data_IF_850223742417
#
_entry.id   IF_850223742417
#
_cell.length_a   1.000
_cell.length_b   1.000
_cell.length_c   1.000
_cell.angle_alpha   90.00
_cell.angle_beta   90.00
_cell.angle_gamma   90.00
#
_symmetry.space_group_name_H-M   'P 1'
#
loop_
_entity.id
_entity.type
_entity.pdbx_description
1 polymer ?
#
# COMPACT_ATOMS: atom_id res chain seq x y z
N UNK A 1 -28.50 16.67 55.81
CA UNK A 1 -28.85 15.04 55.95
C UNK A 1 -27.28 14.97 54.72
N UNK A 2 -26.19 14.60 56.07
CA UNK A 2 -24.67 14.16 55.07
C UNK A 2 -24.55 12.69 54.83
N UNK A 3 -24.73 12.47 53.51
CA UNK A 3 -24.84 11.00 53.23
C UNK A 3 -23.19 10.54 53.76
N UNK A 4 -23.37 9.10 54.32
CA UNK A 4 -21.88 8.40 54.58
C UNK A 4 -21.84 8.12 53.14
N UNK A 5 -20.73 8.14 52.24
CA UNK A 5 -19.96 7.36 51.20
C UNK A 5 -18.95 6.33 51.78
N UNK A 6 -19.86 5.14 51.89
CA UNK A 6 -18.78 3.51 52.03
C UNK A 6 -18.64 3.19 50.74
N UNK A 7 -17.66 2.17 50.43
CA UNK A 7 -17.01 1.54 49.30
C UNK A 7 -18.12 0.83 48.64
N UNK A 8 -18.55 0.14 50.33
CA UNK A 8 -20.51 -0.88 50.25
C UNK A 8 -20.95 -0.25 49.20
N UNK A 9 -21.24 0.83 49.55
CA UNK A 9 -22.90 1.69 48.75
C UNK A 9 -22.29 1.90 47.33
N UNK A 10 -21.12 2.30 46.99
CA UNK A 10 -19.84 3.19 45.97
C UNK A 10 -20.72 1.79 44.92
N UNK A 11 -19.75 0.32 45.49
CA UNK A 11 -19.89 -0.90 44.43
C UNK A 11 -21.40 -1.29 44.53
N UNK A 12 -22.08 -1.16 45.35
CA UNK A 12 -23.72 -1.49 45.06
C UNK A 12 -24.57 -0.73 44.44
N UNK A 13 -24.38 0.56 44.07
CA UNK A 13 -24.39 1.36 42.87
C UNK A 13 -23.65 0.95 41.60
N UNK A 14 -23.06 1.36 41.50
CA UNK A 14 -22.02 0.79 40.46
C UNK A 14 -23.04 -0.71 39.99
N UNK A 15 -23.12 -1.58 41.02
CA UNK A 15 -23.57 -3.08 40.43
C UNK A 15 -25.20 -3.00 39.83
N UNK A 16 -25.56 -2.10 40.63
CA UNK A 16 -27.24 -2.11 40.15
C UNK A 16 -27.49 -1.18 39.20
N UNK A 17 -26.68 -0.13 38.96
CA UNK A 17 -26.23 0.50 37.36
C UNK A 17 -26.18 -0.22 36.23
N UNK A 18 -24.98 -1.35 36.72
CA UNK A 18 -24.78 -2.26 35.36
C UNK A 18 -25.64 -3.08 35.44
N UNK A 19 -26.71 -3.74 36.37
CA UNK A 19 -27.77 -4.28 36.47
C UNK A 19 -28.85 -3.72 35.18
N UNK A 20 -29.04 -2.51 35.24
CA UNK A 20 -30.11 -1.99 35.03
C UNK A 20 -30.33 -1.49 33.34
N UNK A 21 -28.67 -1.26 33.39
CA UNK A 21 -27.86 -1.18 31.75
C UNK A 21 -28.03 -2.25 31.00
N UNK A 22 -27.88 -3.91 31.96
CA UNK A 22 -28.26 -5.08 31.02
C UNK A 22 -29.50 -5.29 31.19
N UNK A 23 -30.46 -5.48 31.75
CA UNK A 23 -31.69 -5.04 31.79
C UNK A 23 -32.76 -4.38 30.50
N UNK A 24 -32.00 -3.27 30.65
CA UNK A 24 -32.40 -2.40 29.25
C UNK A 24 -31.90 -3.18 27.90
N UNK A 25 -30.87 -3.00 27.84
CA UNK A 25 -29.86 -4.12 26.75
C UNK A 25 -31.03 -5.70 26.55
N UNK A 26 -30.93 -6.37 27.48
CA UNK A 26 -31.96 -7.10 27.62
C UNK A 26 -33.46 -6.90 26.68
N UNK A 27 -34.11 -5.84 27.46
CA UNK A 27 -35.67 -5.74 27.06
C UNK A 27 -36.09 -5.36 25.47
N UNK A 28 -34.62 -5.05 24.45
CA UNK A 28 -34.68 -4.84 22.72
C UNK A 28 -35.62 -3.05 22.96
N UNK A 29 -35.52 -2.86 23.74
CA UNK A 29 -36.14 -1.21 23.85
C UNK A 29 -35.37 -0.43 23.09
N UNK A 30 -33.92 -0.77 22.86
CA UNK A 30 -32.67 0.17 22.49
C UNK A 30 -33.09 -0.18 21.04
N UNK A 31 -33.67 0.52 20.25
CA UNK A 31 -33.53 1.14 18.67
C UNK A 31 -32.70 0.94 18.26
N UNK A 32 -31.79 -0.36 17.37
CA UNK A 32 -30.31 -0.66 16.88
C UNK A 32 -30.17 -0.28 15.22
N UNK A 33 -31.91 0.10 14.68
CA UNK A 33 -32.07 0.21 13.57
C UNK A 33 -31.54 0.81 12.86
N UNK A 34 -30.78 1.22 11.52
CA UNK A 34 -29.94 1.95 11.06
C UNK A 34 -30.40 3.33 10.17
N UNK A 35 -31.92 3.33 10.40
CA UNK A 35 -32.90 4.15 9.61
C UNK A 35 -33.50 5.10 10.53
N UNK A 36 -33.00 5.02 11.30
CA UNK A 36 -33.10 6.03 12.60
C UNK A 36 -32.12 7.10 13.16
N UNK A 37 -31.13 7.01 12.53
CA UNK A 37 -29.70 7.12 12.86
C UNK A 37 -29.22 7.48 14.17
N UNK A 38 -28.02 8.38 14.52
CA UNK A 38 -28.36 8.44 16.04
C UNK A 38 -28.90 9.45 16.57
N UNK A 39 -28.64 9.97 18.06
CA UNK A 39 -29.27 10.73 18.59
C UNK A 39 -27.71 11.95 18.44
N UNK A 40 -27.68 13.32 18.26
CA UNK A 40 -27.23 14.11 18.10
C UNK A 40 -26.00 13.88 19.45
N UNK A 41 -26.08 13.63 20.13
CA UNK A 41 -25.07 14.08 21.05
C UNK A 41 -24.58 12.65 20.90
N UNK A 42 -24.97 11.41 21.14
CA UNK A 42 -24.38 10.40 20.33
C UNK A 42 -23.03 10.41 19.51
N UNK A 43 -24.01 11.12 18.34
CA UNK A 43 -22.91 11.06 17.06
C UNK A 43 -21.60 12.48 17.31
N UNK A 44 -22.12 13.18 18.28
CA UNK A 44 -20.95 14.34 18.26
C UNK A 44 -19.98 13.60 19.41
N UNK A 45 -20.18 12.52 20.32
CA UNK A 45 -19.11 12.19 21.14
C UNK A 45 -18.53 10.93 20.21
N UNK A 46 -19.43 9.78 19.56
CA UNK A 46 -18.44 8.96 18.35
C UNK A 46 -17.37 9.96 17.32
N UNK A 47 -18.05 11.42 16.75
CA UNK A 47 -17.05 11.87 16.19
C UNK A 47 -16.28 12.29 16.92
N UNK A 48 -15.77 12.58 18.23
CA UNK A 48 -15.17 13.47 18.77
C UNK A 48 -14.12 12.87 19.31
N UNK A 49 -14.58 11.00 19.83
CA UNK A 49 -14.17 10.35 20.46
C UNK A 49 -13.29 9.48 18.96
N UNK A 50 -13.70 9.28 18.14
CA UNK A 50 -12.61 8.89 17.04
C UNK A 50 -11.77 9.71 16.25
N UNK A 51 -12.03 11.28 16.21
CA UNK A 51 -10.70 12.18 15.76
C UNK A 51 -9.67 12.05 16.76
N UNK A 52 -10.42 12.46 18.18
CA UNK A 52 -9.56 11.77 19.24
C UNK A 52 -8.48 10.79 18.80
N UNK A 53 -8.61 9.30 19.03
CA UNK A 53 -8.64 8.03 18.96
C UNK A 53 -7.18 8.53 17.68
N UNK A 54 -7.91 8.57 16.42
CA UNK A 54 -6.85 8.77 15.22
C UNK A 54 -6.15 9.36 15.26
N UNK A 55 -6.27 10.75 16.48
CA UNK A 55 -4.91 11.57 16.36
C UNK A 55 -3.65 10.98 17.06
N UNK A 56 -4.36 10.80 18.23
CA UNK A 56 -2.88 10.31 19.66
C UNK A 56 -2.29 8.97 18.60
N UNK A 57 -3.40 7.90 18.01
CA UNK A 57 -2.46 6.62 17.38
C UNK A 57 -1.55 7.29 16.58
N UNK A 58 -2.03 8.07 15.75
CA UNK A 58 -1.04 8.53 14.52
C UNK A 58 0.20 9.08 15.00
N UNK A 59 0.54 9.79 15.99
CA UNK A 59 1.30 10.52 16.36
C UNK A 59 2.60 9.18 17.69
N UNK A 60 1.53 8.20 17.91
CA UNK A 60 2.45 7.25 18.93
C UNK A 60 2.45 6.08 17.80
N UNK A 61 1.82 5.71 16.69
CA UNK A 61 2.12 4.56 16.28
C UNK A 61 2.66 4.88 14.83
N UNK A 62 2.63 5.74 13.90
CA UNK A 62 3.31 6.01 12.46
C UNK A 62 4.47 6.94 12.77
N UNK A 63 5.44 6.14 12.05
CA UNK A 63 6.50 7.21 11.61
C UNK A 63 6.70 8.41 10.98
N UNK A 64 7.31 9.33 11.11
CA UNK A 64 6.95 10.61 10.34
C UNK A 64 7.18 10.86 8.89
N UNK A 65 8.58 10.20 8.90
CA UNK A 65 8.87 9.31 7.49
C UNK A 65 8.08 8.50 7.10
N UNK A 66 7.61 7.34 7.40
CA UNK A 66 6.88 6.34 7.13
C UNK A 66 5.81 7.00 6.35
N UNK A 67 5.32 8.41 6.86
CA UNK A 67 4.03 8.84 6.44
C UNK A 67 3.95 9.78 4.74
N UNK A 68 5.68 10.08 4.86
CA UNK A 68 5.97 11.38 3.88
C UNK A 68 6.50 10.21 2.65
N UNK A 69 5.91 10.95 1.48
CA UNK A 69 6.38 9.95 -0.19
C UNK A 69 6.75 11.35 -0.73
N UNK A 70 7.83 11.20 -1.83
CA UNK A 70 8.21 12.22 -2.96
C UNK A 70 7.00 12.59 -3.41
N UNK A 71 6.57 13.63 -4.07
CA UNK A 71 5.86 14.57 -4.14
C UNK A 71 5.52 14.34 -5.72
N UNK A 72 6.64 13.10 -6.77
CA UNK A 72 5.80 12.96 -7.72
C UNK A 72 4.76 12.39 -7.94
N UNK A 73 4.21 12.76 -8.84
CA UNK A 73 2.85 12.03 -9.39
C UNK A 73 2.50 10.85 -9.38
N UNK A 74 3.60 10.24 -10.34
CA UNK A 74 3.85 9.17 -10.72
C UNK A 74 3.49 7.61 -10.03
N UNK A 75 3.61 7.84 -8.85
CA UNK A 75 2.92 7.04 -7.69
C UNK A 75 1.96 6.94 -7.31
N UNK A 76 1.09 7.89 -7.72
CA UNK A 76 -0.42 8.03 -7.57
C UNK A 76 -1.34 7.38 -8.50
N UNK A 77 -1.10 6.40 -9.99
CA UNK A 77 -1.89 5.46 -10.75
C UNK A 77 -2.07 4.47 -9.89
N UNK A 78 -1.63 4.13 -9.00
CA UNK A 78 -1.37 2.67 -8.64
C UNK A 78 -2.78 2.89 -7.48
N UNK A 79 -2.56 4.03 -6.60
CA UNK A 79 -3.50 4.32 -5.46
C UNK A 79 -4.47 4.76 -5.90
N UNK A 80 -5.21 6.33 -7.47
CA UNK A 80 -5.86 6.27 -7.99
C UNK A 80 -7.05 5.06 -8.51
N UNK A 81 -6.03 4.60 -8.96
CA UNK A 81 -6.90 2.97 -9.74
C UNK A 81 -7.74 1.93 -8.78
N UNK A 82 -6.95 1.73 -7.55
CA UNK A 82 -7.05 0.79 -6.14
C UNK A 82 -8.67 2.06 -5.63
N UNK A 83 -8.38 3.64 -5.19
CA UNK A 83 -9.81 4.12 -4.82
C UNK A 83 -10.51 3.97 -5.59
N UNK A 84 -10.58 4.17 -7.05
CA UNK A 84 -11.31 4.13 -8.03
C UNK A 84 -12.53 3.10 -7.88
N UNK A 85 -11.25 1.65 -7.83
CA UNK A 85 -11.97 0.27 -7.78
C UNK A 85 -12.69 -0.06 -6.57
N UNK A 86 -12.58 0.26 -4.80
CA UNK A 86 -13.03 0.24 -3.84
C UNK A 86 -13.13 1.38 -2.64
N UNK A 87 -12.90 2.51 -3.45
CA UNK A 87 -13.06 3.45 -2.05
C UNK A 87 -14.05 4.23 -2.87
N UNK A 88 -14.39 4.80 -3.91
CA UNK A 88 -14.91 5.58 -4.28
C UNK A 88 -16.15 5.47 -4.64
N UNK A 89 -16.56 4.16 -4.04
CA UNK A 89 -18.36 3.58 -4.27
C UNK A 89 -18.63 4.27 -2.64
N UNK A 90 -17.91 4.40 -1.85
CA UNK A 90 -18.54 4.46 -0.73
C UNK A 90 -18.68 6.19 -0.20
N UNK A 91 -17.01 6.60 -0.87
CA UNK A 91 -16.11 8.09 -0.70
C UNK A 91 -17.06 9.27 -1.74
N UNK A 92 -17.03 8.95 -2.46
CA UNK A 92 -17.37 9.53 -3.90
C UNK A 92 -15.52 9.77 -4.49
N UNK A 93 -15.61 10.72 -5.66
CA UNK A 93 -14.63 10.94 -6.26
C UNK A 93 -14.42 12.37 -6.86
N UNK A 94 -13.72 13.21 -7.31
CA UNK A 94 -13.88 14.03 -7.77
C UNK A 94 -14.76 14.34 -9.00
N UNK A 95 -15.55 15.12 -8.89
CA UNK A 95 -17.02 14.97 -10.37
C UNK A 95 -17.81 13.83 -10.41
N UNK A 96 -17.32 12.55 -9.08
CA UNK A 96 -18.41 11.70 -8.99
C UNK A 96 -18.84 11.62 -7.40
N UNK A 97 -20.24 11.22 -7.26
CA UNK A 97 -21.07 11.04 -6.25
C UNK A 97 -21.05 10.12 -5.76
N UNK A 98 -20.78 9.79 -4.61
CA UNK A 98 -20.81 8.44 -3.98
C UNK A 98 -22.16 8.47 -3.77
N UNK A 99 -22.19 6.43 -3.94
CA UNK A 99 -23.73 5.63 -3.86
C UNK A 99 -24.73 6.05 -3.15
N UNK A 100 -25.50 6.79 -3.72
CA UNK A 100 -27.04 7.03 -3.01
C UNK A 100 -27.82 6.13 -1.67
N UNK A 101 -27.25 4.49 -1.90
CA UNK A 101 -27.50 3.50 -1.13
C UNK A 101 -26.67 3.62 0.20
N UNK A 102 -25.28 3.99 -0.25
CA UNK A 102 -24.22 4.44 0.64
C UNK A 102 -24.24 5.16 1.34
N UNK A 103 -25.00 6.31 1.12
CA UNK A 103 -25.20 7.10 1.85
C UNK A 103 -25.67 7.57 2.63
N UNK A 104 -27.11 7.02 2.69
CA UNK A 104 -27.87 5.81 3.90
C UNK A 104 -27.32 5.34 5.09
N UNK A 105 -25.81 4.82 5.15
CA UNK A 105 -25.20 4.55 5.92
C UNK A 105 -25.53 4.99 7.03
N UNK A 106 -25.54 4.65 8.30
CA UNK A 106 -25.53 5.62 9.58
C UNK A 106 -24.23 4.85 10.63
N UNK A 107 -22.76 5.42 10.60
CA UNK A 107 -22.21 6.67 10.23
C UNK A 107 -22.42 6.83 7.99
N UNK A 108 -23.00 7.90 7.57
CA UNK A 108 -22.36 7.82 6.05
C UNK A 108 -21.43 8.31 5.99
N UNK A 109 -20.39 8.00 5.05
CA UNK A 109 -19.31 7.95 4.48
C UNK A 109 -18.93 9.22 4.39
N UNK A 110 -17.83 9.76 4.39
CA UNK A 110 -17.30 11.25 4.20
C UNK A 110 -17.11 11.51 2.82
N UNK A 111 -17.30 12.38 2.59
CA UNK A 111 -17.06 12.63 0.76
C UNK A 111 -15.82 13.26 0.93
N UNK A 112 -14.16 12.25 0.33
CA UNK A 112 -13.16 12.92 0.85
C UNK A 112 -12.68 14.23 0.11
N UNK A 113 -13.36 14.30 -1.45
CA UNK A 113 -13.03 15.54 -2.04
C UNK A 113 -13.07 16.45 -1.44
N UNK A 114 -13.67 16.43 -0.11
CA UNK A 114 -14.63 17.82 0.42
C UNK A 114 -13.54 17.62 2.12
N UNK A 115 -13.69 16.40 2.51
CA UNK A 115 -12.76 16.41 4.36
C UNK A 115 -11.70 15.41 4.03
N UNK A 116 -11.01 15.03 3.14
CA UNK A 116 -9.98 14.60 3.38
C UNK A 116 -9.13 15.84 4.21
N UNK A 117 -8.66 16.59 3.36
CA UNK A 117 -8.05 18.18 4.14
C UNK A 117 -7.70 18.31 5.68
N UNK A 118 -9.36 17.85 6.48
CA UNK A 118 -9.10 17.69 7.74
C UNK A 118 -8.27 17.46 8.49
N UNK A 119 -7.65 16.57 7.66
CA UNK A 119 -6.29 15.04 8.43
C UNK A 119 -5.35 15.26 7.70
N UNK A 120 -3.99 15.51 8.43
CA UNK A 120 -2.88 15.20 8.19
C UNK A 120 -1.96 13.65 7.35
N UNK A 121 -1.36 13.43 6.69
CA UNK A 121 -0.63 12.51 6.08
C UNK A 121 -0.64 11.17 7.78
N UNK A 122 0.02 11.36 8.04
CA UNK A 122 0.00 10.51 9.37
C UNK A 122 -1.37 9.83 9.92
N UNK A 123 -2.43 10.71 9.98
CA UNK A 123 -3.49 10.79 10.58
C UNK A 123 -4.30 9.80 9.26
N UNK A 124 -4.04 10.22 7.66
CA UNK A 124 -4.48 9.48 7.30
C UNK A 124 -4.17 8.09 6.81
N UNK A 125 -2.77 8.10 6.74
CA UNK A 125 -2.17 6.59 6.80
C UNK A 125 -3.21 5.95 8.01
N UNK A 126 -2.66 6.74 9.03
CA UNK A 126 -3.47 5.16 10.38
C UNK A 126 -4.90 5.08 9.82
N UNK A 127 -5.63 6.31 9.29
CA UNK A 127 -7.09 5.18 8.77
C UNK A 127 -7.16 4.60 7.96
N UNK A 128 -6.56 4.67 6.66
CA UNK A 128 -6.24 3.90 5.50
C UNK A 128 -5.82 2.46 6.09
N UNK A 129 -4.85 2.26 7.47
CA UNK A 129 -4.15 1.22 7.40
C UNK A 129 -5.10 0.43 8.17
N UNK A 130 -6.16 1.05 9.16
CA UNK A 130 -6.32 0.18 10.27
C UNK A 130 -8.26 0.13 10.45
N UNK A 131 -8.33 1.09 9.40
CA UNK A 131 -10.19 1.70 9.24
C UNK A 131 -10.84 1.92 10.32
N UNK A 132 -11.85 1.70 10.52
CA UNK A 132 -12.72 2.61 11.92
C UNK A 132 -13.59 1.86 11.80
N UNK A 133 -13.30 1.14 13.58
CA UNK A 133 -14.23 0.23 14.30
C UNK A 133 -15.76 0.87 14.22
N UNK A 134 -16.94 -0.07 14.04
CA UNK A 134 -18.19 0.13 14.58
C UNK A 134 -18.62 1.04 13.10
N UNK A 135 -18.42 1.16 11.91
CA UNK A 135 -18.23 1.95 10.68
C UNK A 135 -18.06 0.83 9.36
N UNK A 136 -18.72 1.19 8.03
CA UNK A 136 -18.14 -0.07 7.17
C UNK A 136 -17.00 0.06 6.75
N UNK A 137 -16.17 0.95 7.46
CA UNK A 137 -14.81 1.19 6.85
C UNK A 137 -13.92 0.48 7.40
N UNK A 138 -13.20 -0.73 6.02
CA UNK A 138 -12.25 -1.71 6.69
C UNK A 138 -11.05 -1.03 7.11
N UNK A 139 -10.50 -2.05 7.56
CA UNK A 139 -8.76 -2.13 7.47
C UNK A 139 -8.34 -2.60 6.28
N UNK A 140 -7.10 -1.74 5.64
CA UNK A 140 -6.31 -2.02 4.44
C UNK A 140 -6.32 -3.75 4.47
N UNK A 141 -6.80 -4.65 3.51
CA UNK A 141 -6.61 -5.60 3.23
C UNK A 141 -4.83 -6.49 3.73
N UNK A 142 -3.69 -6.15 2.94
CA UNK A 142 -2.78 -5.99 2.93
C UNK A 142 -1.73 -5.60 4.17
N UNK A 143 -2.10 -5.67 5.58
CA UNK A 143 -1.76 -5.49 6.79
C UNK A 143 0.04 -4.79 6.63
N UNK A 144 0.57 -6.05 5.91
CA UNK A 144 2.10 -5.48 5.96
C UNK A 144 2.49 -4.67 4.59
N UNK A 145 1.80 -3.86 4.05
CA UNK A 145 2.06 -3.32 2.61
C UNK A 145 2.20 -1.72 3.25
N UNK A 146 2.64 -1.27 4.12
CA UNK A 146 2.87 0.12 4.38
C UNK A 146 2.88 1.03 3.14
N UNK A 147 3.69 -0.02 2.28
CA UNK A 147 4.09 1.58 1.05
C UNK A 147 2.57 1.51 0.37
N UNK A 148 1.50 0.52 0.22
CA UNK A 148 0.62 0.99 -0.40
C UNK A 148 -0.42 1.81 0.61
N UNK A 149 -0.29 1.61 1.40
CA UNK A 149 -1.05 2.46 2.43
C UNK A 149 -0.53 4.11 2.54
N UNK A 150 0.79 3.90 2.33
CA UNK A 150 1.21 5.22 2.38
C UNK A 150 0.50 6.13 0.93
N UNK A 151 0.56 5.72 -0.25
CA UNK A 151 0.29 5.54 -1.73
C UNK A 151 -1.03 6.24 -1.28
N UNK A 152 -1.89 5.08 -0.89
CA UNK A 152 -2.84 5.73 -0.77
C UNK A 152 -3.40 7.36 0.54
N UNK A 153 -2.96 7.66 1.60
CA UNK A 153 -3.05 8.47 1.94
C UNK A 153 -2.26 9.24 1.38
N UNK A 154 -1.23 9.60 0.40
CA UNK A 154 -1.06 10.65 0.05
C UNK A 154 -1.73 10.75 -1.36
N UNK A 155 -2.26 9.65 -2.03
CA UNK A 155 -3.40 10.25 -3.06
C UNK A 155 -4.82 10.80 -2.45
N UNK A 156 -5.03 10.30 -0.98
CA UNK A 156 -6.69 10.63 -0.52
C UNK A 156 -6.28 12.02 -0.10
N UNK A 157 -4.98 12.56 0.58
CA UNK A 157 -4.75 13.60 0.64
C UNK A 157 -4.43 14.88 -0.14
N UNK A 158 -4.41 14.33 -1.85
CA UNK A 158 -4.65 15.60 -2.85
C UNK A 158 -5.96 15.62 -3.07
N UNK A 159 -6.87 14.69 -3.08
CA UNK A 159 -8.32 14.92 -3.32
C UNK A 159 -9.13 16.10 -3.43
N UNK A 160 -9.10 17.06 -2.18
CA UNK A 160 -9.20 17.95 -2.10
C UNK A 160 -8.87 18.87 -2.70
N UNK A 161 -8.13 18.98 -4.01
CA UNK A 161 -7.48 20.08 -4.67
C UNK A 161 -7.31 19.32 -6.00
N UNK A 162 -7.61 18.10 -6.10
CA UNK A 162 -7.86 17.30 -7.71
C UNK A 162 -8.96 17.88 -8.66
N UNK A 163 -9.04 18.10 -9.46
CA UNK A 163 -10.30 18.48 -10.87
C UNK A 163 -10.70 16.75 -11.39
N UNK A 164 -11.72 17.19 -11.96
CA UNK A 164 -12.61 15.60 -11.81
C UNK A 164 -11.78 15.32 -13.30
N UNK A 165 -11.57 16.04 -14.38
CA UNK A 165 -10.06 15.47 -15.29
C UNK A 165 -8.93 15.03 -14.64
N UNK A 166 -8.24 15.24 -13.87
CA UNK A 166 -6.92 14.79 -13.43
C UNK A 166 -7.55 13.43 -12.35
N UNK A 167 -8.16 13.86 -12.04
CA UNK A 167 -8.78 12.01 -10.65
C UNK A 167 -9.30 11.15 -12.13
N UNK A 168 -9.92 11.53 -13.29
CA UNK A 168 -10.32 10.00 -14.12
C UNK A 168 -8.85 9.78 -15.04
N UNK A 169 -7.80 10.67 -15.35
CA UNK A 169 -6.69 10.41 -16.00
C UNK A 169 -6.20 9.41 -14.92
N UNK A 170 -5.73 9.81 -13.69
CA UNK A 170 -4.81 8.91 -12.96
C UNK A 170 -5.69 7.41 -12.51
N UNK A 171 -6.61 7.39 -12.36
CA UNK A 171 -7.63 6.44 -12.54
C UNK A 171 -8.02 5.45 -13.01
N UNK A 172 -8.49 5.99 -14.12
CA UNK A 172 -8.70 5.27 -15.64
C UNK A 172 -8.10 5.43 -16.54
N UNK A 173 -7.22 6.34 -16.46
CA UNK A 173 -6.10 6.48 -17.70
C UNK A 173 -7.14 6.51 -18.66
N UNK A 174 -6.27 6.01 -20.53
CA UNK A 174 -7.33 6.49 -21.76
C UNK A 174 -8.47 5.98 -21.73
N UNK A 175 -8.68 4.67 -21.29
CA UNK A 175 -9.58 3.85 -21.28
C UNK A 175 -11.12 3.99 -20.81
N UNK A 176 -11.14 5.29 -19.79
CA UNK A 176 -12.21 5.60 -19.15
C UNK A 176 -13.22 5.17 -17.86
N UNK A 177 -12.97 3.51 -17.70
CA UNK A 177 -13.82 2.91 -16.97
C UNK A 177 -12.94 2.09 -16.28
N UNK A 178 -13.35 1.70 -15.07
CA UNK A 178 -13.08 0.08 -13.92
C UNK A 178 -14.19 -0.70 -14.63
N UNK A 179 -14.05 -1.98 -15.22
CA UNK A 179 -14.81 -3.21 -15.16
C UNK A 179 -15.70 -3.72 -14.24
N UNK A 180 -16.83 -3.45 -14.09
CA UNK A 180 -17.53 -3.91 -13.03
C UNK A 180 -17.73 -5.57 -13.23
N UNK A 181 -17.48 -6.55 -11.99
CA UNK A 181 -17.59 -7.88 -12.21
C UNK A 181 -16.40 -8.41 -12.06
N UNK A 182 -16.76 -10.16 -13.16
CA UNK A 182 -15.57 -10.65 -13.42
C UNK A 182 -15.35 -10.30 -14.59
N UNK A 183 -13.55 -10.31 -15.10
CA UNK A 183 -13.40 -10.34 -16.25
C UNK A 183 -13.24 -11.69 -17.10
N UNK A 184 -13.73 -12.14 -17.99
CA UNK A 184 -13.45 -13.45 -18.72
C UNK A 184 -12.37 -13.53 -20.39
N UNK A 185 -12.46 -12.09 -20.65
CA UNK A 185 -11.70 -11.63 -22.13
C UNK A 185 -10.40 -11.18 -21.77
N UNK A 186 -9.93 -11.53 -22.44
CA UNK A 186 -8.37 -10.81 -22.48
C UNK A 186 -8.39 -9.27 -22.85
N UNK A 187 -9.17 -9.06 -24.20
CA UNK A 187 -9.35 -7.90 -24.38
C UNK A 187 -9.80 -6.74 -23.52
N UNK A 188 -11.02 -7.38 -22.42
CA UNK A 188 -11.47 -6.19 -21.27
C UNK A 188 -10.09 -6.27 -20.21
N UNK A 189 -9.83 -7.69 -19.99
CA UNK A 189 -8.36 -7.60 -18.81
C UNK A 189 -7.69 -6.79 -19.48
N UNK A 190 -6.65 -6.53 -20.66
CA UNK A 190 -5.81 -5.32 -20.48
C UNK A 190 -5.81 -4.26 -20.43
N UNK A 191 -6.90 -3.51 -20.76
CA UNK A 191 -6.89 -1.94 -20.70
C UNK A 191 -6.60 -1.98 -18.93
N UNK A 192 -7.60 -2.79 -18.14
CA UNK A 192 -7.03 -2.30 -16.65
C UNK A 192 -5.68 -3.09 -15.95
N UNK A 193 -5.04 -3.83 -16.76
CA UNK A 193 -3.74 -4.48 -15.92
C UNK A 193 -2.51 -2.99 -16.80
N UNK A 194 -2.83 -2.57 -18.21
CA UNK A 194 -2.16 -1.49 -18.91
C UNK A 194 -2.09 -0.19 -18.16
N UNK A 195 -3.35 -0.26 -17.80
CA UNK A 195 -3.26 1.33 -16.85
C UNK A 195 -1.91 1.27 -15.57
N UNK A 196 -1.36 0.34 -15.02
CA UNK A 196 -0.51 0.41 -14.00
C UNK A 196 0.77 0.19 -15.01
N UNK A 197 0.80 -1.31 -15.47
CA UNK A 197 2.28 -1.88 -15.79
C UNK A 197 2.24 -1.56 -17.53
N UNK A 198 1.69 -0.58 -17.93
CA UNK A 198 1.58 -0.25 -19.74
C UNK A 198 1.71 -0.96 -20.60
N UNK A 199 1.00 -0.61 -21.84
CA UNK A 199 0.93 -1.63 -22.70
C UNK A 199 2.56 -2.80 -23.26
N UNK A 200 3.46 -2.14 -22.70
CA UNK A 200 4.40 -2.58 -23.27
C UNK A 200 5.25 -3.53 -22.44
N UNK A 201 4.50 -3.51 -21.32
CA UNK A 201 4.53 -4.27 -19.84
C UNK A 201 5.37 -4.00 -18.86
N UNK A 202 6.33 -2.48 -19.04
CA UNK A 202 7.44 -1.85 -18.84
C UNK A 202 6.82 -1.23 -16.92
N UNK A 203 5.65 -1.26 -16.79
CA UNK A 203 5.22 -0.73 -15.51
C UNK A 203 6.00 0.80 -15.42
N UNK A 204 5.14 1.63 -14.72
CA UNK A 204 5.10 3.15 -14.28
C UNK A 204 5.76 3.27 -13.00
N UNK A 205 6.69 3.98 -12.54
CA UNK A 205 7.10 4.34 -11.57
C UNK A 205 7.42 3.21 -10.92
N UNK A 206 7.40 2.81 -9.48
CA UNK A 206 7.64 1.25 -9.00
C UNK A 206 7.00 0.24 -9.18
N UNK A 207 6.16 0.19 -10.01
CA UNK A 207 4.96 -0.94 -10.74
C UNK A 207 6.19 -1.65 -11.74
N UNK A 208 6.11 -3.09 -11.02
CA UNK A 208 7.38 -3.77 -11.81
C UNK A 208 6.93 -3.81 -12.95
N UNK A 209 8.15 -4.77 -13.70
CA UNK A 209 8.18 -4.89 -15.38
C UNK A 209 7.50 -6.21 -15.48
N UNK A 210 6.31 -7.07 -16.13
CA UNK A 210 6.33 -7.95 -16.58
C UNK A 210 6.46 -8.38 -17.75
N UNK A 211 6.95 -7.27 -19.18
CA UNK A 211 7.86 -7.87 -20.23
C UNK A 211 8.89 -8.76 -20.40
N UNK A 212 8.56 -9.87 -21.25
CA UNK A 212 9.28 -10.85 -20.86
C UNK A 212 9.58 -11.52 -19.75
N UNK A 213 8.80 -11.48 -18.92
CA UNK A 213 9.07 -12.12 -17.61
C UNK A 213 8.27 -14.01 -17.39
N UNK A 214 8.74 -14.53 -17.37
CA UNK A 214 8.87 -16.04 -17.80
C UNK A 214 7.08 -16.18 -17.30
N UNK A 215 6.65 -16.45 -18.24
CA UNK A 215 4.44 -16.57 -18.06
C UNK A 215 4.12 -17.61 -17.01
N UNK A 216 5.41 -18.90 -16.59
CA UNK A 216 5.17 -19.86 -15.55
C UNK A 216 5.11 -18.72 -14.22
N UNK A 217 5.84 -18.20 -14.09
CA UNK A 217 6.53 -16.78 -12.24
C UNK A 217 4.90 -15.68 -13.12
N UNK A 218 4.43 -15.40 -13.82
CA UNK A 218 3.61 -14.65 -13.90
C UNK A 218 2.11 -15.39 -13.62
N UNK A 219 1.88 -15.97 -14.20
CA UNK A 219 0.77 -17.21 -13.90
C UNK A 219 0.76 -17.58 -12.19
N UNK A 220 1.52 -18.17 -11.95
CA UNK A 220 2.17 -18.61 -10.34
C UNK A 220 1.71 -17.17 -9.56
N UNK A 221 2.12 -15.88 -9.48
CA UNK A 221 1.79 -14.53 -8.87
C UNK A 221 0.66 -14.18 -9.15
N UNK A 222 -0.41 -14.06 -10.56
CA UNK A 222 -1.61 -13.84 -10.30
C UNK A 222 -2.08 -14.48 -9.48
N UNK A 223 -2.26 -15.96 -9.38
CA UNK A 223 -3.48 -16.82 -8.87
C UNK A 223 -2.87 -17.34 -6.93
N UNK A 224 -1.63 -16.62 -6.89
CA UNK A 224 -0.84 -16.34 -5.28
C UNK A 224 -1.63 -14.89 -4.92
N UNK A 225 -2.05 -14.04 -5.85
CA UNK A 225 -2.41 -12.57 -5.55
C UNK A 225 -3.96 -12.95 -5.12
N UNK A 226 -4.79 -13.41 -6.51
CA UNK A 226 -6.09 -14.31 -5.88
C UNK A 226 -6.48 -14.92 -5.15
N UNK A 227 -6.06 -15.45 -4.43
CA UNK A 227 -5.93 -16.79 -3.54
C UNK A 227 -5.42 -15.86 -2.09
N UNK A 228 -4.71 -14.60 -1.97
CA UNK A 228 -4.50 -13.56 -1.14
C UNK A 228 -2.99 -14.62 -0.52
N UNK A 229 -2.60 -15.01 -0.77
CA UNK A 229 -1.46 -16.22 -1.09
C UNK A 229 0.03 -15.55 -1.13
N UNK A 230 -0.36 -14.18 -1.50
CA UNK A 230 0.89 -12.85 -1.87
C UNK A 230 0.37 -11.67 -1.76
N UNK A 231 0.85 -10.99 -0.59
CA UNK A 231 0.74 -9.55 -0.12
C UNK A 231 0.44 -8.74 -0.86
N UNK A 232 -0.99 -8.28 -1.61
CA UNK A 232 -0.85 -6.51 -2.21
C UNK A 232 -2.39 -6.43 -2.29
N UNK A 233 -2.73 -5.35 -1.64
CA UNK A 233 -4.33 -4.60 -1.23
C UNK A 233 -4.76 -4.62 -2.89
N UNK A 234 -3.96 -3.82 -3.55
CA UNK A 234 -3.75 -3.47 -5.10
C UNK A 234 -3.93 -4.65 -6.03
N UNK A 235 -3.36 -5.76 -6.31
CA UNK A 235 -2.94 -6.91 -6.91
C UNK A 235 -4.27 -7.79 -6.34
N UNK A 236 -4.28 -7.99 -4.90
CA UNK A 236 -5.09 -8.99 -4.44
C UNK A 236 -7.01 -8.90 -5.14
N UNK A 237 -6.95 -7.61 -5.11
CA UNK A 237 -8.66 -6.51 -5.71
C UNK A 237 -8.51 -7.21 -7.41
N UNK A 238 -7.50 -6.89 -8.01
CA UNK A 238 -7.16 -7.15 -9.55
C UNK A 238 -7.37 -8.18 -9.99
N UNK A 239 -6.79 -9.08 -9.12
CA UNK A 239 -6.43 -10.81 -9.86
C UNK A 239 -7.60 -11.40 -8.92
N UNK A 240 -8.13 -10.89 -7.82
CA UNK A 240 -9.91 -11.65 -8.07
C UNK A 240 -10.70 -11.60 -8.51
N UNK A 241 -10.90 -10.22 -9.52
CA UNK A 241 -11.41 -10.44 -10.79
C UNK A 241 -11.46 -11.04 -11.99
N UNK A 242 -10.64 -11.60 -11.93
CA UNK A 242 -10.16 -12.48 -13.09
C UNK A 242 -10.65 -13.55 -13.05
N UNK A 243 -10.97 -14.03 -14.36
CA UNK A 243 -11.42 -15.73 -14.53
C UNK A 243 -10.18 -16.37 -14.22
N UNK A 244 -10.21 -17.77 -13.75
CA UNK A 244 -9.06 -18.25 -13.58
C UNK A 244 -8.51 -19.03 -14.50
N UNK A 245 -9.31 -18.97 -15.51
CA UNK A 245 -8.96 -19.43 -17.15
C UNK A 245 -8.16 -18.87 -18.00
N UNK A 246 -8.63 -17.38 -17.33
CA UNK A 246 -7.74 -16.40 -18.34
C UNK A 246 -6.30 -16.41 -18.45
N UNK A 247 -5.60 -16.38 -16.86
CA UNK A 247 -4.85 -16.09 -16.16
C UNK A 247 -3.41 -16.91 -17.10
N UNK A 248 -3.75 -17.85 -17.69
CA UNK A 248 -2.66 -18.60 -18.58
C UNK A 248 -2.01 -17.03 -19.79
N UNK A 249 -3.79 -16.48 -20.74
CA UNK A 249 -3.68 -15.94 -21.57
C UNK A 249 -3.05 -14.85 -21.60
N UNK A 250 -3.28 -14.04 -20.35
CA UNK A 250 -3.11 -12.97 -19.62
C UNK A 250 -1.04 -13.17 -19.71
N UNK A 251 -0.76 -14.34 -18.52
CA UNK A 251 0.64 -14.55 -18.32
C UNK A 251 1.95 -14.84 -19.62
N UNK A 252 1.06 -15.11 -20.72
CA UNK A 252 1.81 -15.29 -22.11
C UNK A 252 1.47 -13.82 -22.93
N UNK A 253 0.57 -13.47 -23.00
CA UNK A 253 0.40 -11.76 -23.93
C UNK A 253 2.08 -11.15 -23.12
N UNK A 254 2.32 -10.80 -21.48
CA UNK A 254 3.20 -10.47 -21.02
C UNK A 254 4.86 -10.47 -21.08
N UNK A 255 4.41 -11.89 -20.76
CA UNK A 255 5.60 -12.76 -21.56
C UNK A 255 6.30 -12.49 -22.67
N UNK A 256 5.48 -12.09 -23.96
CA UNK A 256 6.17 -12.19 -25.24
C UNK A 256 6.56 -10.95 -25.29
N UNK A 257 5.90 -10.05 -24.77
CA UNK A 257 6.31 -8.38 -24.66
C UNK A 257 7.99 -8.62 -24.70
N UNK A 258 8.62 -7.97 -25.46
CA UNK A 258 9.79 -7.61 -25.24
C UNK A 258 10.58 -6.82 -23.90
N UNK A 259 11.51 -7.50 -23.58
CA UNK A 259 12.19 -6.73 -21.93
C UNK A 259 13.34 -6.27 -22.71
N UNK A 260 13.72 -4.92 -22.07
CA UNK A 260 14.66 -4.35 -22.23
C UNK A 260 15.19 -3.79 -20.54
N UNK A 261 16.57 -3.70 -20.70
CA UNK A 261 17.33 -2.78 -19.18
C UNK A 261 16.89 -2.09 -18.82
N UNK A 262 16.50 -1.10 -17.87
CA UNK A 262 16.04 0.11 -17.58
C UNK A 262 17.69 0.78 -17.74
N UNK A 263 17.03 2.58 -17.78
CA UNK A 263 17.88 3.05 -18.30
C UNK A 263 18.44 4.01 -16.17
N UNK A 264 19.89 3.64 -16.80
CA UNK A 264 20.78 4.27 -15.41
C UNK A 264 19.58 5.85 -14.85
N UNK A 265 20.04 5.51 -13.93
CA UNK A 265 18.70 6.69 -12.91
C UNK A 265 20.10 7.75 -13.39
N UNK A 266 20.17 8.64 -13.83
CA UNK A 266 21.61 9.87 -13.54
C UNK A 266 21.49 10.35 -12.30
N UNK A 267 22.50 10.65 -12.25
CA UNK A 267 22.58 11.66 -10.89
C UNK A 267 22.33 13.07 -10.56
N UNK A 268 21.75 13.31 -11.93
CA UNK A 268 20.92 14.26 -12.40
C UNK A 268 19.47 14.78 -11.76
N UNK A 269 18.93 13.47 -12.15
CA UNK A 269 17.40 13.92 -11.34
C UNK A 269 16.96 14.03 -9.84
N UNK A 270 18.32 13.67 -9.30
CA UNK A 270 18.19 14.08 -7.39
C UNK A 270 18.43 15.02 -6.57
N UNK A 271 19.05 16.05 -7.86
CA UNK A 271 19.42 17.59 -7.56
C UNK A 271 18.28 18.62 -7.73
N UNK A 272 17.69 18.59 -9.05
CA UNK A 272 16.48 19.57 -8.86
C UNK A 272 15.80 19.58 -8.14
N UNK A 273 15.11 18.41 -7.38
CA UNK A 273 13.71 18.89 -6.43
C UNK A 273 13.71 19.39 -4.89
N UNK A 274 14.85 19.93 -4.90
CA UNK A 274 16.38 20.53 -3.76
C UNK A 274 16.33 22.08 -3.78
N UNK A 275 16.22 23.20 -4.93
CA UNK A 275 16.51 24.24 -4.82
C UNK A 275 14.93 25.26 -5.13
N UNK A 276 14.30 25.65 -4.40
CA UNK A 276 13.39 26.83 -4.31
C UNK A 276 12.30 27.01 -2.86
N UNK A 277 13.42 27.23 -1.87
CA UNK A 277 12.28 28.64 -1.26
C UNK A 277 13.93 28.46 0.15
N UNK A 278 14.35 29.87 0.66
CA UNK A 278 14.54 30.94 1.11
C UNK A 278 15.38 30.98 1.54
N UNK A 279 16.14 32.29 0.90
CA UNK A 279 17.44 32.68 2.20
C UNK A 279 16.69 33.31 3.29
N UNK A 280 18.04 32.58 3.99
CA UNK A 280 17.63 33.25 5.72
C UNK A 280 19.23 32.89 6.93
N UNK A 281 19.65 34.12 6.59
CA UNK A 281 21.14 33.68 7.41
C UNK A 281 21.62 33.28 8.76
N UNK A 282 22.43 32.21 9.22
CA UNK A 282 22.68 31.98 10.48
C UNK A 282 24.23 31.06 9.77
N UNK A 283 24.92 31.56 10.16
CA UNK A 283 26.61 30.93 9.92
C UNK A 283 26.95 29.51 11.10
N UNK A 284 27.10 28.86 11.10
CA UNK A 284 27.26 27.52 12.17
C UNK A 284 28.49 26.63 11.20
N UNK A 285 29.64 26.95 10.92
CA UNK A 285 30.69 25.71 10.84
C UNK A 285 30.77 24.84 11.76
N UNK A 286 30.30 23.12 10.77
CA UNK A 286 30.36 21.89 10.77
C UNK A 286 31.02 20.86 10.06
N UNK A 287 31.93 20.67 10.08
CA UNK A 287 32.44 19.59 8.18
C UNK A 287 32.16 18.50 9.11
N UNK A 288 30.96 17.79 8.51
CA UNK A 288 30.43 16.29 8.02
C UNK A 288 30.90 16.30 7.02
N UNK A 289 32.00 15.09 7.41
CA UNK A 289 32.24 14.41 6.21
C UNK A 289 31.34 13.38 5.45
N UNK A 290 31.57 13.66 4.18
CA UNK A 290 30.59 12.96 3.35
C UNK A 290 30.93 11.14 3.50
N UNK A 291 30.34 10.53 4.39
CA UNK A 291 30.22 8.96 4.44
C UNK A 291 30.95 8.53 2.73
N UNK A 292 31.75 8.20 1.86
CA UNK A 292 32.39 8.03 1.52
C UNK A 292 32.30 5.96 1.35
N UNK A 293 31.99 5.45 0.22
CA UNK A 293 31.88 3.81 0.49
C UNK A 293 33.19 3.61 0.70
N UNK A 294 33.11 3.16 2.12
CA UNK A 294 34.07 2.29 2.67
C UNK A 294 34.44 1.11 2.04
N UNK A 295 36.14 1.42 1.80
CA UNK A 295 36.44 0.82 1.42
C UNK A 295 36.87 -0.94 2.14
N UNK A 296 36.38 -1.81 1.47
CA UNK A 296 36.39 -3.39 1.98
C UNK A 296 35.03 -4.65 1.96
N UNK A 297 34.15 -4.19 1.98
CA UNK A 297 32.72 -4.60 1.26
C UNK A 297 32.79 -5.22 0.26
N UNK A 298 32.26 -6.69 0.02
CA UNK A 298 31.61 -7.36 -1.30
C UNK A 298 30.65 -6.25 -2.01
N UNK A 299 31.15 -6.08 -3.58
CA UNK A 299 30.37 -5.37 -4.49
C UNK A 299 28.76 -6.04 -5.13
N UNK A 300 28.05 -5.45 -5.22
CA UNK A 300 26.96 -5.73 -5.73
C UNK A 300 27.07 -7.20 -6.10
N UNK A 301 27.88 -6.94 -7.58
CA UNK A 301 27.99 -8.10 -8.69
C UNK A 301 28.55 -9.30 -7.79
N UNK A 302 29.56 -9.03 -6.77
CA UNK A 302 29.89 -10.51 -6.52
C UNK A 302 29.05 -11.32 -5.34
N UNK A 303 28.13 -10.12 -4.80
CA UNK A 303 27.08 -11.30 -4.08
C UNK A 303 26.24 -11.75 -4.60
N UNK A 304 25.84 -11.11 -5.92
CA UNK A 304 25.08 -11.61 -6.75
C UNK A 304 25.45 -13.31 -7.23
N UNK A 305 26.66 -13.23 -7.76
CA UNK A 305 27.27 -14.45 -8.32
C UNK A 305 28.10 -15.65 -7.18
N UNK A 306 28.57 -14.88 -5.90
CA UNK A 306 29.02 -15.72 -4.84
C UNK A 306 28.00 -16.02 -3.50
N UNK A 307 27.27 -14.75 -3.42
CA UNK A 307 26.33 -14.87 -2.36
C UNK A 307 27.38 -14.23 -0.91
N UNK A 308 26.89 -14.22 0.19
CA UNK A 308 27.95 -13.11 1.29
C UNK A 308 27.66 -14.64 2.73
N UNK A 309 28.90 -15.49 2.63
CA UNK A 309 29.16 -16.30 3.34
C UNK A 309 28.77 -16.33 4.87
N UNK A 310 29.38 -15.06 5.38
CA UNK A 310 29.54 -14.60 6.58
C UNK A 310 27.83 -14.40 7.23
N UNK A 311 26.54 -14.13 6.40
CA UNK A 311 25.53 -13.68 6.57
C UNK A 311 24.59 -14.85 6.15
N UNK A 312 24.92 -15.87 6.02
CA UNK A 312 24.50 -17.26 5.19
C UNK A 312 23.54 -16.68 3.98
N UNK A 313 24.32 -15.87 2.85
CA UNK A 313 23.13 -15.31 2.36
C UNK A 313 23.97 -16.09 0.56
N UNK A 314 22.72 -17.19 -0.05
CA UNK A 314 23.24 -18.06 -0.75
C UNK A 314 23.44 -16.95 -2.24
N UNK A 315 24.28 -16.97 -3.08
CA UNK A 315 23.97 -16.17 -4.47
C UNK A 315 23.09 -16.46 -5.19
N UNK A 316 22.73 -15.14 -5.56
CA UNK A 316 21.16 -14.51 -6.16
C UNK A 316 20.68 -15.18 -7.39
N UNK A 317 22.26 -15.40 -8.25
CA UNK A 317 22.31 -16.59 -9.66
C UNK A 317 21.83 -17.58 -9.55
N UNK A 318 21.87 -18.32 -8.47
CA UNK A 318 21.59 -19.44 -8.17
C UNK A 318 20.13 -20.04 -8.54
N UNK A 319 19.33 -19.39 -8.18
CA UNK A 319 17.62 -19.31 -8.33
C UNK A 319 17.56 -18.39 -9.51
N UNK A 320 17.76 -16.81 -9.20
CA UNK A 320 17.05 -15.84 -10.26
C UNK A 320 18.28 -15.88 -12.31
N UNK A 321 17.13 -16.01 -13.05
CA UNK A 321 18.04 -16.00 -14.03
C UNK A 321 17.01 -16.61 -15.44
N UNK A 322 17.66 -16.84 -16.69
CA UNK A 322 16.55 -16.96 -17.86
C UNK A 322 16.39 -18.40 -17.47
N UNK A 323 17.21 -19.21 -17.42
CA UNK A 323 17.63 -20.37 -17.43
C UNK A 323 17.12 -21.30 -16.19
N UNK A 324 16.81 -20.67 -14.96
CA UNK A 324 16.44 -20.95 -13.43
C UNK A 324 14.76 -21.41 -13.67
N UNK A 325 15.28 -22.36 -12.36
CA UNK A 325 13.37 -22.70 -12.03
C UNK A 325 12.63 -21.45 -12.79
N UNK A 326 11.13 -22.65 -13.48
CA UNK A 326 10.23 -21.68 -13.98
C UNK A 326 9.58 -20.97 -13.13
N UNK A 327 9.23 -21.02 -11.58
CA UNK A 327 8.55 -20.34 -10.66
C UNK A 327 9.17 -19.40 -9.82
N UNK A 328 10.69 -18.88 -10.50
CA UNK A 328 11.26 -18.21 -9.90
C UNK A 328 11.23 -16.61 -10.80
N UNK A 329 11.13 -15.84 -10.52
CA UNK A 329 11.34 -14.32 -11.37
C UNK A 329 12.94 -13.97 -12.08
N UNK A 330 12.52 -13.41 -13.30
CA UNK A 330 14.11 -12.68 -14.02
C UNK A 330 14.20 -11.24 -13.06
N UNK A 331 15.43 -11.51 -12.56
CA UNK A 331 15.37 -10.08 -12.16
C UNK A 331 16.04 -8.34 -13.03
N UNK A 332 17.01 -9.13 -13.77
CA UNK A 332 17.67 -8.35 -14.83
C UNK A 332 16.80 -7.44 -15.55
N UNK A 333 16.81 -5.81 -15.59
CA UNK A 333 16.07 -4.96 -16.52
C UNK A 333 14.45 -4.82 -15.17
N UNK A 334 14.38 -5.12 -14.12
CA UNK A 334 13.28 -4.88 -13.36
C UNK A 334 13.97 -3.72 -12.35
N UNK A 335 12.91 -2.71 -12.40
CA UNK A 335 13.37 -1.72 -11.75
C UNK A 335 13.81 -1.63 -10.22
N UNK A 336 14.73 -0.56 -10.08
CA UNK A 336 15.77 -0.54 -8.90
C UNK A 336 14.22 -0.60 -7.38
N UNK A 337 13.39 0.56 -7.69
CA UNK A 337 12.62 0.73 -6.87
C UNK A 337 11.72 -0.07 -6.35
N UNK A 338 11.11 -0.81 -7.36
CA UNK A 338 10.59 -2.00 -6.79
C UNK A 338 11.23 -3.40 -6.23
N UNK A 339 12.53 -3.54 -6.79
CA UNK A 339 13.40 -4.48 -6.32
C UNK A 339 14.00 -3.88 -4.58
N UNK A 340 13.99 -3.18 -4.43
CA UNK A 340 14.16 -2.11 -3.47
C UNK A 340 13.51 -2.62 -2.34
N UNK A 341 12.02 -1.88 -2.36
CA UNK A 341 10.81 -1.79 -2.30
C UNK A 341 10.22 -3.71 -1.42
N UNK A 342 10.97 -4.21 -2.52
CA UNK A 342 10.30 -6.00 -1.96
C UNK A 342 11.52 -6.56 -1.38
N UNK A 343 12.48 -6.28 -1.17
CA UNK A 343 13.97 -6.53 -0.60
C UNK A 343 13.54 -5.84 1.27
N UNK A 344 12.92 -4.74 1.25
CA UNK A 344 12.75 -3.68 1.99
C UNK A 344 11.30 -4.82 2.93
N UNK A 345 10.50 -4.97 2.48
CA UNK A 345 9.02 -5.34 2.80
C UNK A 345 9.31 -6.76 3.21
N UNK A 346 10.17 -8.14 2.42
CA UNK A 346 10.64 -8.76 3.07
C UNK A 346 11.86 -9.07 4.52
N UNK A 347 12.62 -8.18 4.55
CA UNK A 347 13.45 -8.22 5.21
C UNK A 347 12.58 -7.50 6.84
N UNK A 348 11.57 -7.22 6.54
CA UNK A 348 10.43 -6.76 7.81
C UNK A 348 10.83 -6.26 8.89
N UNK A 349 9.96 -6.02 10.31
CA UNK A 349 9.67 -6.00 11.50
C UNK A 349 9.76 -7.18 11.87
N UNK A 350 10.65 -7.71 12.72
CA UNK A 350 10.41 -9.78 12.76
C UNK A 350 9.50 -9.41 13.61
N UNK A 351 8.79 -8.38 14.64
CA UNK A 351 7.78 -8.84 15.26
C UNK A 351 6.08 -8.59 14.96
N UNK A 352 6.35 -8.26 13.76
CA UNK A 352 5.32 -8.11 12.33
C UNK A 352 5.27 -9.90 12.05
N UNK A 353 4.32 -10.52 12.86
CA UNK A 353 4.14 -11.79 11.82
C UNK A 353 2.71 -11.78 11.18
N UNK A 354 3.18 -11.89 9.85
CA UNK A 354 2.43 -12.07 8.84
C UNK A 354 1.76 -13.37 9.04
N UNK A 355 0.20 -13.41 9.38
CA UNK A 355 -0.11 -14.59 9.81
C UNK A 355 -0.82 -15.37 8.61
N UNK A 356 -0.21 -14.87 7.73
CA UNK A 356 -0.08 -15.83 6.06
C UNK A 356 1.24 -16.33 6.30
N UNK A 357 1.51 -17.79 6.60
CA UNK A 357 2.79 -18.04 6.72
C UNK A 357 3.31 -18.41 4.92
N UNK A 358 3.71 -17.76 4.82
CA UNK A 358 4.56 -17.80 3.16
C UNK A 358 5.71 -18.75 3.00
N UNK A 359 5.02 -19.37 2.33
CA UNK A 359 6.34 -21.05 2.02
C UNK A 359 7.55 -20.19 1.28
N UNK A 360 7.87 -19.36 0.68
CA UNK A 360 8.18 -18.48 -0.37
C UNK A 360 9.72 -18.43 0.46
N UNK A 361 10.85 -18.84 -0.27
CA UNK A 361 12.40 -18.50 0.31
C UNK A 361 12.54 -17.21 0.79
N UNK A 362 12.16 -16.50 -0.19
CA UNK A 362 12.76 -14.87 -0.13
C UNK A 362 12.45 -14.03 0.82
N UNK A 363 11.41 -14.26 1.32
CA UNK A 363 11.39 -13.73 3.01
C UNK A 363 12.08 -13.69 4.09
N UNK A 364 12.93 -15.51 4.25
CA UNK A 364 13.93 -15.61 4.82
C UNK A 364 15.63 -15.43 4.30
N UNK A 365 15.50 -15.56 3.14
CA UNK A 365 16.88 -15.00 2.32
C UNK A 365 16.89 -13.27 2.65
N UNK A 366 15.79 -12.67 2.21
CA UNK A 366 16.08 -11.43 2.30
C UNK A 366 16.02 -10.54 3.55
N UNK A 367 15.78 -11.20 4.64
CA UNK A 367 16.48 -10.93 6.32
C UNK A 367 17.85 -11.09 6.31
N UNK A 368 18.66 -11.77 5.52
CA UNK A 368 20.22 -11.90 5.68
C UNK A 368 20.92 -10.83 5.00
N UNK A 369 20.25 -10.52 4.08
CA UNK A 369 20.84 -9.22 3.38
C UNK A 369 21.08 -7.77 4.13
N UNK A 370 22.39 -7.52 3.96
CA UNK A 370 22.57 -6.19 4.91
C UNK A 370 21.58 -5.30 4.24
N UNK A 371 21.46 -3.92 4.92
CA UNK A 371 20.60 -2.79 4.68
C UNK A 371 21.21 -2.02 3.30
N UNK A 372 22.70 -1.93 3.60
CA UNK A 372 23.46 -0.85 3.17
C UNK A 372 23.63 -2.04 1.63
N UNK A 373 23.37 -3.11 1.60
CA UNK A 373 23.36 -4.00 -0.02
C UNK A 373 22.03 -3.97 -0.65
N UNK A 374 21.02 -3.46 0.02
CA UNK A 374 19.59 -3.46 -0.94
C UNK A 374 19.71 -2.65 -2.27
N UNK A 375 20.04 -1.31 -2.09
CA UNK A 375 19.38 -0.28 -2.75
C UNK A 375 21.07 -0.95 -4.29
N UNK A 376 22.49 -1.18 -3.75
CA UNK A 376 23.46 -1.78 -5.09
C UNK A 376 22.61 -2.95 -5.08
N UNK A 377 22.15 -3.75 -4.65
CA UNK A 377 21.88 -5.29 -5.38
C UNK A 377 20.17 -4.64 -6.66
N UNK A 378 19.92 -3.85 -6.30
CA UNK A 378 18.82 -3.87 -6.70
C UNK A 378 18.94 -2.79 -7.92
N UNK A 379 20.02 -1.69 -8.04
CA UNK A 379 20.29 -1.24 -9.14
C UNK A 379 21.25 -2.08 -10.28
N UNK A 380 21.86 -2.98 -9.44
CA UNK A 380 22.93 -4.05 -10.61
C UNK A 380 21.94 -4.75 -10.97
N UNK A 381 20.36 -5.19 -10.71
CA UNK A 381 19.63 -6.12 -11.73
C UNK A 381 19.09 -5.17 -12.65
N UNK A 382 18.83 -4.36 -11.81
CA UNK A 382 18.15 -3.11 -13.11
C UNK A 382 18.76 -2.70 -14.44
N UNK A 383 20.05 -2.29 -14.03
CA UNK A 383 21.19 -2.31 -15.25
C UNK A 383 21.35 -3.53 -16.20
N UNK A 384 21.03 -4.61 -15.59
CA UNK A 384 21.50 -5.40 -16.75
C UNK A 384 20.69 -5.53 -17.60
N UNK A 385 21.22 -5.87 -19.07
CA UNK A 385 19.58 -6.44 -20.17
C UNK A 385 19.69 -7.79 -20.03
N UNK A 386 18.35 -8.39 -19.99
CA UNK A 386 18.26 -9.74 -19.76
C UNK A 386 18.83 -11.04 -20.88
N UNK A 387 19.20 -9.81 -22.06
CA UNK A 387 19.58 -10.84 -23.15
C UNK A 387 21.24 -11.82 -23.21
N UNK A 388 21.55 -11.38 -21.79
CA UNK A 388 22.92 -11.73 -21.76
C UNK A 388 23.87 -13.00 -20.72
#
# INVERSE_FOLDING_TARGET
MILKLTWKRVLATVAAAAALGMAIAWSGVINIGASTGHWAVTDWFLHWAMRNTVRTYAEFTVDRTAAEMPDDGSQLVSAAGHYAAQCAVCHGAPGELPSPVIQAATPAPPDLAKTAGSWNRRQLFWIVKHGVKFTAMPAWPAQDRDDEVRQMAAFVAKLPGMGAQEYRRLAYGEHGHIIAGKVTRLEEALPDCNRCHAADGRGQADIPVLAGQKATYLAAALRAFAAGARSSAVMESAAARIDPGLIPALAEHYASLPRAAQPEATDGDVRDAGEGAGEGAGAGAGAGEGAGAGAGGPSAAEVVQKGLPEANLPACSSCHGPDKRPGYPMLDGQKTEYLAARLRHWRGDPTVVDARKSTAPMPMIARRIPEHLVEPLARHFASRSPDR
#
